data_IF_066433569022
#
_entry.id   IF_066433569022
#
_cell.length_a   1.000
_cell.length_b   1.000
_cell.length_c   1.000
_cell.angle_alpha   90.00
_cell.angle_beta   90.00
_cell.angle_gamma   90.00
#
_symmetry.space_group_name_H-M   'P 1'
#
loop_
_entity.id
_entity.type
_entity.pdbx_description
1 polymer ?
#
# COMPACT_ATOMS: atom_id res chain seq x y z
N UNK A 1 -0.18 53.86 5.34
CA UNK A 1 0.76 53.79 6.41
C UNK A 1 0.62 52.69 7.32
N UNK A 2 0.67 51.60 7.27
CA UNK A 2 0.32 50.85 8.94
C UNK A 2 0.82 51.07 9.99
N UNK A 3 0.18 51.87 10.65
CA UNK A 3 0.90 51.94 12.24
C UNK A 3 0.71 50.85 12.75
N UNK A 4 2.05 49.95 13.48
CA UNK A 4 2.50 48.64 14.54
C UNK A 4 2.58 49.76 15.69
N UNK A 5 1.77 49.19 16.39
CA UNK A 5 1.92 49.54 17.81
C UNK A 5 2.29 47.61 18.54
N UNK A 6 3.39 47.91 19.46
CA UNK A 6 3.78 46.55 20.02
C UNK A 6 2.88 46.85 21.18
N UNK A 7 2.38 45.84 21.85
CA UNK A 7 1.49 45.59 23.06
C UNK A 7 2.18 44.27 23.92
N UNK A 8 2.06 44.73 25.00
CA UNK A 8 2.82 43.44 25.71
C UNK A 8 1.29 43.01 26.76
N UNK A 9 0.94 41.80 26.88
CA UNK A 9 -0.16 40.96 27.24
C UNK A 9 0.16 40.17 27.70
N UNK A 10 -0.34 39.60 29.19
CA UNK A 10 -0.30 37.86 29.84
C UNK A 10 -1.38 37.08 28.99
N UNK A 11 -1.16 35.92 28.75
CA UNK A 11 -2.27 35.38 28.30
C UNK A 11 -2.75 34.52 29.81
N UNK A 12 -4.22 34.85 30.05
CA UNK A 12 -4.58 34.04 31.67
C UNK A 12 -5.88 33.84 31.37
N UNK A 13 -6.03 32.39 31.74
CA UNK A 13 -7.86 31.68 31.98
C UNK A 13 -8.63 31.86 30.35
N UNK A 14 -7.55 31.62 29.22
CA UNK A 14 -8.24 31.67 27.74
C UNK A 14 -8.39 33.24 27.53
N UNK A 15 -8.20 34.14 27.77
CA UNK A 15 -8.01 35.76 27.59
C UNK A 15 -6.18 36.50 27.65
N UNK A 16 -6.11 37.15 26.50
CA UNK A 16 -5.22 38.31 26.33
C UNK A 16 -5.40 39.21 27.28
N UNK A 17 -4.90 39.59 28.50
CA UNK A 17 -4.80 40.90 29.09
C UNK A 17 -3.76 41.67 28.86
N UNK A 18 -3.85 43.00 28.18
CA UNK A 18 -2.61 43.87 28.10
C UNK A 18 -2.25 44.86 29.18
N UNK A 19 -0.99 44.86 29.51
CA UNK A 19 -0.14 45.10 30.49
C UNK A 19 -0.49 46.88 30.75
N UNK A 20 -1.26 47.28 29.80
CA UNK A 20 -1.43 48.91 29.76
C UNK A 20 -2.89 48.80 28.79
N UNK A 21 -3.24 50.06 29.08
CA UNK A 21 -4.72 50.71 28.67
C UNK A 21 -4.16 50.98 27.38
N UNK A 22 -5.40 49.83 26.28
CA UNK A 22 -5.40 50.18 24.33
C UNK A 22 -6.31 50.70 24.43
N UNK A 23 -6.33 51.97 23.34
CA UNK A 23 -7.61 52.64 23.10
C UNK A 23 -7.22 52.40 21.84
N UNK A 24 -8.68 51.48 21.27
CA UNK A 24 -8.91 50.97 20.03
C UNK A 24 -10.65 51.22 19.48
N UNK A 25 -10.84 51.54 18.81
CA UNK A 25 -12.12 52.00 18.28
C UNK A 25 -12.82 49.92 18.30
N UNK A 26 -14.82 50.21 18.71
CA UNK A 26 -15.14 49.43 18.29
C UNK A 26 -15.47 48.66 17.14
N UNK A 27 -14.90 47.19 17.37
CA UNK A 27 -14.73 46.23 16.53
C UNK A 27 -13.86 46.39 15.55
N UNK A 28 -12.74 47.27 16.32
CA UNK A 28 -11.71 47.02 15.71
C UNK A 28 -10.85 45.70 15.07
N UNK A 29 -10.27 45.50 14.24
CA UNK A 29 -10.17 44.10 13.78
C UNK A 29 -8.13 43.91 14.09
N UNK A 30 -7.68 43.87 14.74
CA UNK A 30 -6.41 43.64 15.00
C UNK A 30 -6.02 42.08 15.16
N UNK A 31 -4.27 41.94 14.69
CA UNK A 31 -3.72 40.83 14.78
C UNK A 31 -2.29 40.79 15.70
N UNK A 32 -2.09 39.75 16.09
CA UNK A 32 -1.81 39.56 17.32
C UNK A 32 -0.70 38.63 16.67
N UNK A 33 0.97 38.84 16.96
CA UNK A 33 1.78 38.01 16.88
C UNK A 33 2.85 37.57 18.04
N UNK A 34 2.83 36.55 18.42
CA UNK A 34 3.11 35.49 19.62
C UNK A 34 4.37 35.38 19.02
N UNK A 35 5.35 35.64 19.74
CA UNK A 35 7.02 34.84 19.48
C UNK A 35 6.87 34.06 20.66
N UNK A 36 6.87 32.22 19.72
CA UNK A 36 7.00 31.27 20.36
C UNK A 36 7.88 30.31 19.83
N UNK A 37 8.57 29.86 20.44
CA UNK A 37 9.36 28.75 20.67
C UNK A 37 8.55 27.79 19.81
N UNK A 38 8.30 27.65 18.48
CA UNK A 38 8.25 26.13 17.86
C UNK A 38 8.19 24.93 18.85
N UNK A 39 7.18 24.47 19.50
CA UNK A 39 7.52 23.17 19.90
C UNK A 39 8.53 22.15 19.32
N UNK A 40 9.42 21.45 20.24
CA UNK A 40 10.58 21.18 19.96
C UNK A 40 10.34 20.41 18.24
N UNK A 41 10.89 20.48 17.24
CA UNK A 41 10.47 19.83 15.76
C UNK A 41 10.79 18.15 16.56
N UNK A 42 9.11 17.95 16.49
CA UNK A 42 8.99 16.60 16.98
C UNK A 42 8.89 16.20 15.70
N UNK A 43 9.94 14.72 15.49
CA UNK A 43 9.43 13.77 14.08
C UNK A 43 7.57 13.58 14.21
N UNK A 44 7.44 13.72 13.05
CA UNK A 44 6.06 13.68 12.75
C UNK A 44 5.99 12.19 12.37
N UNK A 45 5.20 11.87 12.78
CA UNK A 45 4.85 10.40 13.47
C UNK A 45 3.95 9.71 12.15
N UNK A 46 3.91 9.25 11.41
CA UNK A 46 2.75 9.01 10.24
C UNK A 46 1.86 7.48 10.35
N UNK A 47 0.91 7.74 10.09
CA UNK A 47 -0.05 6.24 10.38
C UNK A 47 -0.12 5.89 8.86
N UNK A 48 1.06 5.18 8.03
CA UNK A 48 1.26 4.74 6.84
C UNK A 48 0.30 3.16 6.74
N UNK A 49 -0.10 3.15 5.76
CA UNK A 49 -0.61 1.69 5.87
C UNK A 49 0.44 1.45 4.76
N UNK A 50 0.34 -0.46 5.14
CA UNK A 50 1.19 -1.17 4.06
C UNK A 50 0.40 -1.31 2.92
N UNK A 51 1.81 -0.94 2.11
CA UNK A 51 1.64 -1.14 0.21
C UNK A 51 0.79 -2.30 -0.15
N UNK A 52 -0.25 -2.39 -0.20
CA UNK A 52 -0.78 -3.86 -0.07
C UNK A 52 -2.46 -3.11 -1.36
N UNK A 53 -2.23 -3.55 -2.50
CA UNK A 53 -3.37 -3.34 -3.81
C UNK A 53 -4.01 -4.69 -3.65
N UNK A 54 -5.50 -4.19 -3.76
CA UNK A 54 -6.38 -5.67 -4.81
C UNK A 54 -6.06 -4.93 -6.04
N UNK A 55 -5.94 -5.99 -6.95
CA UNK A 55 -6.34 -6.32 -8.35
C UNK A 55 -7.38 -6.81 -8.87
N UNK A 56 -7.83 -6.60 -10.53
CA UNK A 56 -9.01 -6.57 -10.88
C UNK A 56 -9.81 -7.98 -10.63
N UNK A 57 -9.01 -9.05 -10.74
CA UNK A 57 -9.10 -10.31 -9.99
C UNK A 57 -9.02 -10.93 -8.15
N UNK A 58 -9.47 -9.40 -7.82
CA UNK A 58 -9.55 -9.66 -6.06
C UNK A 58 -7.64 -9.92 -5.62
N UNK A 59 -7.07 -10.14 -6.06
CA UNK A 59 -5.85 -10.35 -5.17
C UNK A 59 -4.91 -9.56 -4.74
N UNK A 60 -4.77 -9.35 -3.52
CA UNK A 60 -3.89 -8.63 -2.85
C UNK A 60 -2.19 -9.02 -3.40
N UNK A 61 -1.66 -7.59 -3.92
CA UNK A 61 -0.55 -7.36 -4.27
C UNK A 61 0.33 -6.51 -3.35
N UNK A 62 1.54 -6.67 -3.44
CA UNK A 62 2.77 -5.79 -2.91
C UNK A 62 3.15 -4.78 -3.53
N UNK A 63 3.45 -3.55 -3.37
CA UNK A 63 3.64 -2.19 -3.81
C UNK A 63 3.06 -1.97 -4.79
N UNK A 64 3.81 -1.74 -5.85
CA UNK A 64 3.71 -1.57 -7.18
C UNK A 64 3.97 -2.89 -8.50
N UNK A 65 4.13 -4.18 -7.83
CA UNK A 65 4.67 -5.03 -7.63
C UNK A 65 3.23 -5.74 -8.64
N UNK A 66 3.87 -7.01 -8.95
CA UNK A 66 2.78 -7.99 -9.92
C UNK A 66 2.91 -8.82 -8.58
N UNK A 67 3.72 -9.25 -7.48
CA UNK A 67 4.08 -10.09 -6.45
C UNK A 67 2.89 -10.09 -5.43
N UNK A 68 2.06 -11.48 -5.09
CA UNK A 68 0.86 -11.59 -3.92
C UNK A 68 1.65 -11.57 -2.93
N UNK A 69 0.72 -10.83 -2.54
CA UNK A 69 0.77 -11.03 -0.33
C UNK A 69 1.13 -12.52 0.08
N UNK A 70 0.62 -13.55 -0.99
CA UNK A 70 0.60 -15.24 -0.61
C UNK A 70 2.28 -15.12 -0.36
N UNK A 71 2.77 -14.59 -1.38
CA UNK A 71 4.29 -15.39 -1.76
C UNK A 71 4.90 -14.90 -0.81
N UNK A 72 5.25 -13.35 -0.53
CA UNK A 72 5.79 -12.86 0.85
C UNK A 72 5.70 -13.53 1.81
N UNK A 73 4.45 -13.44 2.16
CA UNK A 73 4.18 -14.57 3.49
C UNK A 73 4.76 -15.69 3.46
N UNK A 74 4.78 -16.77 2.69
CA UNK A 74 5.31 -18.22 2.26
C UNK A 74 6.70 -17.89 2.54
N UNK A 75 7.49 -17.31 1.46
CA UNK A 75 8.41 -17.12 1.26
C UNK A 75 9.23 -16.55 3.05
N UNK A 76 8.94 -15.71 4.09
CA UNK A 76 8.95 -15.14 5.24
C UNK A 76 9.00 -16.62 5.70
N UNK A 77 7.65 -17.02 5.74
CA UNK A 77 7.41 -18.39 6.73
C UNK A 77 8.71 -19.39 6.86
N UNK A 78 9.19 -19.66 5.56
CA UNK A 78 10.56 -20.18 4.61
C UNK A 78 11.43 -19.93 5.60
N UNK A 79 11.30 -18.86 5.87
CA UNK A 79 12.95 -18.22 6.57
C UNK A 79 13.69 -17.55 5.54
N UNK A 80 13.06 -17.19 4.91
CA UNK A 80 13.72 -16.03 3.65
C UNK A 80 13.28 -14.80 3.59
N UNK A 81 14.81 -14.08 4.17
CA UNK A 81 14.98 -13.11 4.24
C UNK A 81 14.62 -11.74 3.38
N UNK A 82 14.19 -10.69 4.11
CA UNK A 82 13.67 -9.33 3.20
C UNK A 82 14.09 -8.68 2.06
N UNK A 83 15.74 -9.00 2.14
CA UNK A 83 16.58 -8.88 1.67
C UNK A 83 17.06 -9.84 0.08
N UNK A 84 16.63 -11.04 0.53
CA UNK A 84 16.42 -11.85 -0.25
C UNK A 84 15.58 -12.05 -1.23
N UNK A 85 14.65 -11.79 0.20
CA UNK A 85 13.22 -11.53 -1.38
C UNK A 85 13.62 -10.60 -2.47
N UNK A 86 13.90 -9.58 -2.16
CA UNK A 86 13.99 -8.48 -3.64
C UNK A 86 15.34 -8.57 -3.71
N UNK A 87 15.95 -9.52 -4.02
CA UNK A 87 17.22 -9.84 -4.75
C UNK A 87 16.52 -11.03 -5.75
N UNK A 88 15.43 -11.49 -5.02
CA UNK A 88 15.03 -12.67 -5.63
C UNK A 88 13.84 -12.20 -6.90
N UNK A 89 13.13 -11.11 -6.51
CA UNK A 89 12.02 -10.46 -7.13
C UNK A 89 12.40 -8.92 -7.21
N UNK A 90 12.96 -8.66 -7.93
CA UNK A 90 13.70 -7.21 -8.30
C UNK A 90 12.36 -6.13 -8.60
N UNK A 91 11.22 -6.42 -8.80
CA UNK A 91 10.02 -5.68 -8.52
C UNK A 91 9.64 -4.83 -6.97
N UNK A 92 9.86 -6.09 -6.17
CA UNK A 92 9.78 -5.30 -4.87
C UNK A 92 11.00 -4.46 -4.85
N UNK A 93 10.11 -3.34 -3.43
CA UNK A 93 10.34 -2.71 -2.88
C UNK A 93 11.05 -3.02 -1.21
N UNK A 94 12.24 -2.55 -0.88
CA UNK A 94 12.71 -3.24 0.59
C UNK A 94 11.60 -3.01 1.26
N UNK A 95 11.83 -1.46 1.46
CA UNK A 95 10.33 -1.04 2.37
C UNK A 95 8.89 -1.36 2.09
N UNK A 96 8.46 -1.76 1.12
CA UNK A 96 7.30 -2.69 0.60
C UNK A 96 7.33 -4.05 1.67
N UNK A 97 8.35 -4.65 1.46
CA UNK A 97 8.48 -5.99 1.87
C UNK A 97 8.43 -6.21 3.39
N UNK A 98 8.99 -4.91 4.07
CA UNK A 98 9.30 -4.89 5.54
C UNK A 98 7.79 -4.83 6.17
N UNK A 99 6.84 -3.61 5.25
CA UNK A 99 5.86 -2.97 5.71
C UNK A 99 4.76 -4.11 5.74
N UNK A 100 5.05 -5.22 4.69
CA UNK A 100 4.09 -5.98 4.73
C UNK A 100 4.20 -7.57 5.76
N UNK A 101 5.49 -7.66 5.62
CA UNK A 101 5.84 -8.53 6.75
C UNK A 101 5.40 -8.10 8.39
N UNK A 102 5.73 -6.43 8.59
CA UNK A 102 5.30 -6.10 9.77
C UNK A 102 3.64 -5.90 10.24
N UNK A 103 2.70 -6.03 8.95
CA UNK A 103 1.16 -6.27 8.82
C UNK A 103 0.81 -7.98 8.86
N UNK A 104 1.60 -8.54 8.51
CA UNK A 104 1.31 -9.83 8.47
C UNK A 104 1.64 -10.66 9.66
N UNK A 105 2.60 -9.81 10.75
CA UNK A 105 2.96 -10.34 12.40
C UNK A 105 1.84 -9.77 12.99
N UNK A 106 1.56 -8.97 12.56
CA UNK A 106 0.49 -8.22 13.22
C UNK A 106 -1.04 -8.81 13.04
N UNK A 107 -1.47 -8.99 11.94
CA UNK A 107 -2.69 -9.47 11.70
C UNK A 107 -2.43 -10.67 11.00
N UNK A 108 -2.18 -11.52 11.35
CA UNK A 108 -1.84 -13.55 11.29
C UNK A 108 -3.02 -14.22 11.00
N UNK A 109 -3.60 -14.38 11.47
CA UNK A 109 -4.94 -15.16 11.78
C UNK A 109 -6.09 -14.29 10.72
N UNK A 110 -5.95 -12.95 10.13
CA UNK A 110 -7.20 -12.32 9.48
C UNK A 110 -6.01 -12.59 7.56
N UNK A 111 -4.85 -12.43 7.78
CA UNK A 111 -3.87 -12.89 6.41
C UNK A 111 -3.97 -14.01 6.34
N UNK A 112 -3.94 -15.13 6.97
CA UNK A 112 -3.98 -16.81 7.03
C UNK A 112 -5.61 -16.61 6.68
N UNK A 113 -6.63 -16.15 7.09
CA UNK A 113 -8.22 -16.83 6.19
C UNK A 113 -8.11 -16.13 4.73
N UNK A 114 -7.71 -15.12 4.77
CA UNK A 114 -7.78 -14.60 3.09
C UNK A 114 -6.61 -15.58 2.38
N UNK A 115 -5.60 -16.01 2.76
CA UNK A 115 -4.71 -16.90 2.06
C UNK A 115 -5.67 -18.16 2.02
N UNK A 116 -6.53 -18.79 2.81
CA UNK A 116 -6.51 -20.07 2.52
C UNK A 116 -8.13 -20.11 1.91
N UNK A 117 -9.13 -19.43 1.68
CA UNK A 117 -10.36 -18.93 1.03
C UNK A 117 -9.47 -18.82 -0.62
N UNK A 118 -8.29 -18.28 -0.88
CA UNK A 118 -8.00 -17.76 -1.77
C UNK A 118 -7.31 -19.40 -2.29
N UNK A 119 -6.56 -20.00 -1.59
CA UNK A 119 -6.35 -21.64 -2.10
C UNK A 119 -7.35 -21.98 -2.44
N UNK A 120 -8.42 -22.17 -1.92
CA UNK A 120 -9.50 -23.07 -1.73
C UNK A 120 -10.31 -22.59 -2.96
N UNK A 121 -10.84 -21.41 -3.45
CA UNK A 121 -10.97 -20.92 -5.11
C UNK A 121 -9.91 -21.01 -5.96
N UNK A 122 -9.04 -21.56 -5.82
CA UNK A 122 -7.97 -21.72 -6.77
C UNK A 122 -7.75 -23.35 -7.37
N UNK A 123 -7.91 -24.03 -6.10
CA UNK A 123 -8.34 -25.60 -6.42
C UNK A 123 -9.34 -25.62 -6.62
N UNK A 124 -10.35 -25.40 -6.57
CA UNK A 124 -11.79 -25.56 -7.34
C UNK A 124 -11.88 -25.10 -8.68
N UNK A 125 -11.30 -24.34 -9.02
CA UNK A 125 -11.13 -23.50 -10.23
C UNK A 125 -10.03 -24.64 -11.52
N UNK A 126 -9.29 -25.12 -10.82
CA UNK A 126 -8.42 -26.19 -11.07
C UNK A 126 -8.95 -27.35 -11.34
N UNK A 127 -9.92 -27.96 -10.62
CA UNK A 127 -11.06 -29.12 -10.38
C UNK A 127 -11.67 -29.03 -11.42
N UNK A 128 -12.33 -27.79 -11.79
CA UNK A 128 -13.15 -27.60 -12.89
C UNK A 128 -12.66 -27.55 -14.07
N UNK A 129 -11.51 -27.20 -14.58
CA UNK A 129 -10.89 -27.28 -15.56
C UNK A 129 -10.05 -28.35 -16.12
N UNK A 130 -9.83 -29.05 -15.01
CA UNK A 130 -9.41 -30.68 -15.08
C UNK A 130 -10.55 -31.82 -15.57
N UNK A 131 -11.53 -31.25 -14.69
CA UNK A 131 -12.96 -32.13 -15.29
C UNK A 131 -13.94 -31.97 -16.56
N UNK A 132 -13.50 -30.65 -16.99
CA UNK A 132 -13.93 -30.34 -18.36
C UNK A 132 -13.12 -30.18 -19.51
N UNK A 133 -11.72 -30.56 -18.93
CA UNK A 133 -10.49 -30.53 -20.25
C UNK A 133 -9.95 -32.10 -19.69
N UNK A 134 -9.82 -32.90 -19.98
CA UNK A 134 -9.15 -34.27 -19.60
C UNK A 134 -7.48 -33.99 -19.98
N UNK A 135 -6.69 -33.51 -19.63
CA UNK A 135 -5.06 -33.77 -19.69
C UNK A 135 -4.52 -34.48 -21.08
N UNK A 136 -4.45 -33.61 -21.98
CA UNK A 136 -4.33 -34.41 -23.10
C UNK A 136 -2.96 -34.98 -22.95
N UNK A 137 -2.52 -36.40 -23.27
CA UNK A 137 -1.52 -37.36 -23.18
C UNK A 137 -0.17 -36.58 -24.09
N UNK A 138 0.72 -37.36 -23.21
CA UNK A 138 2.01 -36.65 -24.12
C UNK A 138 2.07 -36.99 -25.55
N UNK A 139 1.28 -37.97 -25.97
CA UNK A 139 1.07 -38.42 -27.19
C UNK A 139 0.47 -37.76 -28.09
N UNK A 140 -1.11 -36.96 -27.44
CA UNK A 140 -1.72 -36.25 -27.93
C UNK A 140 -0.95 -34.71 -28.15
N UNK A 141 -0.37 -34.10 -27.46
CA UNK A 141 0.34 -33.06 -27.44
C UNK A 141 1.81 -33.48 -28.51
N UNK A 142 2.27 -34.06 -28.53
CA UNK A 142 3.29 -34.57 -29.42
C UNK A 142 2.33 -34.22 -31.15
N UNK A 143 1.62 -35.28 -31.28
CA UNK A 143 0.67 -35.80 -32.24
C UNK A 143 0.06 -34.08 -32.43
N UNK A 144 -0.76 -32.96 -32.34
CA UNK A 144 -0.75 -31.54 -32.40
C UNK A 144 0.47 -30.83 -32.85
N UNK A 145 1.81 -31.36 -32.24
CA UNK A 145 2.65 -30.51 -32.55
C UNK A 145 3.67 -30.92 -34.20
N UNK A 146 2.95 -31.98 -34.51
CA UNK A 146 3.62 -32.37 -35.70
C UNK A 146 2.52 -32.52 -37.21
N UNK A 147 0.92 -31.97 -36.48
CA UNK A 147 0.48 -31.22 -37.85
C UNK A 147 0.63 -30.33 -38.11
N UNK A 148 1.54 -30.55 -39.94
CA UNK A 148 1.40 -29.22 -40.37
C UNK A 148 0.07 -28.30 -40.33
N UNK A 149 0.62 -27.09 -40.21
CA UNK A 149 0.24 -25.81 -40.78
C UNK A 149 -0.52 -26.19 -41.96
N UNK A 150 -1.97 -26.74 -42.24
CA UNK A 150 -2.06 -26.01 -43.44
C UNK A 150 -2.56 -25.27 -43.98
N UNK A 151 -2.11 -24.37 -44.71
CA UNK A 151 -2.42 -23.53 -45.57
C UNK A 151 -3.73 -22.94 -45.67
N UNK A 152 -4.34 -21.95 -45.16
CA UNK A 152 -5.35 -21.25 -45.51
C UNK A 152 -5.47 -19.98 -45.30
N UNK A 153 -4.99 -18.90 -45.69
CA UNK A 153 -5.12 -17.47 -45.64
C UNK A 153 -5.20 -17.21 -46.93
N UNK A 154 -6.48 -16.34 -47.47
CA UNK A 154 -6.83 -16.21 -48.70
C UNK A 154 -5.85 -14.99 -49.32
N UNK A 155 -5.23 -14.79 -49.86
CA UNK A 155 -4.82 -13.34 -50.15
C UNK A 155 -5.93 -12.45 -50.69
N UNK A 156 -6.29 -11.66 -50.12
CA UNK A 156 -6.84 -10.52 -50.28
C UNK A 156 -6.52 -9.29 -51.00
N UNK A 157 -7.05 -9.53 -52.34
CA UNK A 157 -6.91 -8.00 -53.26
C UNK A 157 -6.55 -6.60 -52.57
#
# INVERSE_FOLDING_TARGET
MAMSIHLEAIYENGVFRPLQPVSLAENQRVTITLEGEAPPAALPLHADRPTLRVDEEGAVRVGRSRIRLGLVVEQYENGMTPEDMVRAYDTLLLSDVHAVIAYYLRHRDEVRAYLMRRGEEADALRAKIEAERPRLSRQELLARRNVPEKADAPAGQ
#
